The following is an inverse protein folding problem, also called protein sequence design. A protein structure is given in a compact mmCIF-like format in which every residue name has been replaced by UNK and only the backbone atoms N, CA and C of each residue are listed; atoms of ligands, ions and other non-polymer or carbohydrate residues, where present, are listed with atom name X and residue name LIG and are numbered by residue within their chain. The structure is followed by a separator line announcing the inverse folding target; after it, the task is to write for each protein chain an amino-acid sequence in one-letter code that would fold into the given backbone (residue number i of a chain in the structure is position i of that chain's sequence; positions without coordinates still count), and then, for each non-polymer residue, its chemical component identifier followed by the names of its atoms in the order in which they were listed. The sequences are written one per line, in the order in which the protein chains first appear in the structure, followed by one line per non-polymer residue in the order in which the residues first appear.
data_IF_800407194317
#
_entry.id   IF_800407194317
#
_cell.length_a   1.000
_cell.length_b   1.000
_cell.length_c   1.000
_cell.angle_alpha   90.00
_cell.angle_beta   90.00
_cell.angle_gamma   90.00
#
_symmetry.space_group_name_H-M   'P 1'
#
loop_
_entity.id
_entity.type
_entity.pdbx_description
1 polymer ?
#
# COMPACT_ATOMS: atom_id res chain seq x y z
N UNK A 1 -43.40 -7.28 -69.62
CA UNK A 1 -42.59 -7.96 -69.57
C UNK A 1 -41.63 -8.80 -69.12
N UNK A 2 -41.30 -10.04 -67.87
CA UNK A 2 -40.48 -10.25 -67.63
C UNK A 2 -40.11 -9.68 -66.15
N UNK A 3 -40.69 -9.96 -65.46
CA UNK A 3 -40.44 -11.15 -64.48
C UNK A 3 -39.25 -10.94 -63.41
N UNK A 4 -39.38 -11.50 -62.28
CA UNK A 4 -38.77 -11.84 -60.50
C UNK A 4 -37.06 -11.64 -60.60
N UNK A 5 -36.35 -11.33 -59.42
CA UNK A 5 -36.12 -12.40 -58.37
C UNK A 5 -35.71 -11.47 -57.13
N UNK A 6 -36.25 -11.93 -55.77
CA UNK A 6 -35.72 -11.17 -54.41
C UNK A 6 -34.29 -11.66 -54.37
N UNK A 7 -33.32 -10.45 -53.63
CA UNK A 7 -32.29 -10.85 -52.63
C UNK A 7 -32.57 -9.56 -51.75
N UNK A 8 -32.81 -10.55 -50.49
CA UNK A 8 -33.21 -10.05 -48.96
C UNK A 8 -32.38 -8.90 -48.09
N UNK A 9 -32.37 -8.15 -47.53
CA UNK A 9 -31.91 -8.02 -45.94
C UNK A 9 -30.46 -8.08 -45.89
N UNK A 10 -29.92 -7.00 -45.30
CA UNK A 10 -29.12 -7.01 -43.73
C UNK A 10 -28.46 -5.49 -44.03
N UNK A 11 -29.65 -4.85 -43.23
CA UNK A 11 -29.16 -3.46 -42.51
C UNK A 11 -28.96 -3.99 -41.36
N UNK A 12 -28.33 -3.25 -40.45
CA UNK A 12 -27.80 -3.23 -38.72
C UNK A 12 -26.92 -4.89 -38.33
N UNK A 13 -25.95 -4.49 -38.75
CA UNK A 13 -24.56 -5.65 -38.09
C UNK A 13 -23.18 -4.40 -37.86
N UNK A 14 -23.34 -3.42 -37.66
CA UNK A 14 -22.16 -2.78 -37.63
C UNK A 14 -21.82 -2.37 -36.30
N UNK A 15 -23.29 -2.38 -35.33
CA UNK A 15 -22.83 -1.77 -33.93
C UNK A 15 -22.93 -2.62 -32.70
N UNK A 16 -23.38 -3.92 -33.15
CA UNK A 16 -22.84 -5.13 -32.16
C UNK A 16 -21.86 -5.29 -31.30
N UNK A 17 -20.79 -4.66 -32.22
CA UNK A 17 -19.04 -5.21 -31.56
C UNK A 17 -18.37 -3.76 -30.52
N UNK A 18 -19.18 -2.96 -30.32
CA UNK A 18 -18.81 -1.67 -29.89
C UNK A 18 -19.00 -2.10 -27.82
N UNK A 19 -20.20 -2.81 -28.30
CA UNK A 19 -20.71 -2.84 -26.37
C UNK A 19 -20.15 -4.28 -25.41
N UNK A 20 -19.60 -4.97 -26.42
CA UNK A 20 -18.76 -5.86 -25.59
C UNK A 20 -17.88 -5.73 -25.07
N UNK A 21 -16.77 -4.58 -25.12
CA UNK A 21 -15.59 -4.61 -24.46
C UNK A 21 -15.90 -3.77 -22.92
N UNK A 22 -16.96 -3.02 -23.07
CA UNK A 22 -17.16 -2.20 -21.71
C UNK A 22 -18.09 -3.08 -20.18
N UNK A 23 -18.24 -4.58 -20.19
CA UNK A 23 -18.38 -5.17 -18.99
C UNK A 23 -17.10 -6.42 -18.48
N UNK A 24 -15.75 -6.04 -18.04
CA UNK A 24 -15.14 -6.29 -17.36
C UNK A 24 -14.80 -5.43 -16.74
N UNK A 25 -15.67 -4.50 -15.81
CA UNK A 25 -14.87 -4.19 -14.89
C UNK A 25 -14.45 -4.74 -13.34
N UNK A 26 -13.34 -5.50 -14.11
CA UNK A 26 -12.74 -6.32 -13.10
C UNK A 26 -12.30 -6.00 -11.46
N UNK A 27 -13.09 -6.49 -10.76
CA UNK A 27 -13.13 -6.31 -9.29
C UNK A 27 -11.31 -6.82 -8.84
N UNK A 28 -10.66 -5.83 -9.38
CA UNK A 28 -9.22 -6.22 -8.55
C UNK A 28 -9.28 -6.04 -6.86
N UNK A 29 -9.13 -7.15 -6.78
CA UNK A 29 -8.75 -7.82 -5.38
C UNK A 29 -7.91 -6.33 -4.99
N UNK A 30 -7.91 -6.03 -3.66
CA UNK A 30 -7.25 -5.29 -2.86
C UNK A 30 -5.94 -5.37 -2.38
N UNK A 31 -4.69 -4.99 -2.96
CA UNK A 31 -3.72 -5.84 -2.12
C UNK A 31 -2.47 -4.57 -1.75
N UNK A 32 -2.43 -5.24 -0.39
CA UNK A 32 -1.97 -4.01 1.03
C UNK A 32 -0.35 -4.98 1.14
N UNK A 33 0.52 -4.17 1.40
CA UNK A 33 1.72 -4.31 1.82
C UNK A 33 1.33 -4.81 2.87
N UNK A 34 1.74 -5.77 3.59
CA UNK A 34 1.62 -5.81 5.26
C UNK A 34 2.70 -5.78 5.92
N UNK A 35 2.82 -4.71 6.66
CA UNK A 35 3.90 -4.09 7.34
C UNK A 35 4.64 -3.51 6.60
N UNK A 36 4.22 -2.51 5.48
CA UNK A 36 4.84 -2.17 4.17
C UNK A 36 6.06 -3.14 3.61
N UNK A 37 5.27 -4.29 3.63
CA UNK A 37 6.02 -5.00 2.63
C UNK A 37 7.16 -6.67 3.51
N UNK A 38 6.94 -6.70 4.55
CA UNK A 38 8.00 -7.39 5.74
C UNK A 38 8.22 -8.74 5.37
N UNK A 39 7.57 -9.15 3.81
CA UNK A 39 8.47 -10.61 3.22
C UNK A 39 9.55 -10.46 2.65
N UNK A 40 9.93 -9.15 2.20
CA UNK A 40 11.20 -8.74 0.93
C UNK A 40 11.64 -7.26 1.55
N UNK A 41 11.24 -6.52 2.52
CA UNK A 41 11.92 -5.70 3.01
C UNK A 41 11.46 -5.86 4.58
N UNK A 42 12.42 -5.07 5.26
CA UNK A 42 12.41 -4.94 6.85
C UNK A 42 10.96 -4.00 7.41
N UNK A 43 10.47 -5.21 8.04
CA UNK A 43 9.34 -4.02 8.16
C UNK A 43 9.08 -3.41 8.75
N UNK A 44 8.07 -2.41 8.67
CA UNK A 44 7.77 -1.11 9.62
C UNK A 44 9.10 0.06 9.33
N UNK A 45 9.44 -0.08 8.21
CA UNK A 45 10.71 0.78 8.02
C UNK A 45 10.43 1.49 7.04
N UNK A 46 10.75 3.09 7.02
CA UNK A 46 10.31 3.98 5.43
C UNK A 46 10.85 3.00 3.91
N UNK A 47 12.46 2.42 4.51
CA UNK A 47 12.72 1.66 3.31
C UNK A 47 11.52 0.69 2.59
N UNK A 48 10.95 -0.09 3.72
CA UNK A 48 9.74 -1.29 3.30
C UNK A 48 8.73 -0.49 2.74
N UNK A 49 8.37 0.49 2.65
CA UNK A 49 6.89 1.58 2.27
C UNK A 49 7.78 1.78 0.79
N UNK A 50 8.44 2.73 1.41
CA UNK A 50 9.66 3.04 -0.37
C UNK A 50 9.79 1.90 -1.52
N UNK A 51 10.33 1.58 -0.71
CA UNK A 51 10.10 -0.33 -1.82
C UNK A 51 9.01 -0.69 -2.59
N UNK A 52 8.48 -1.02 -1.71
CA UNK A 52 6.85 -1.48 -2.00
C UNK A 52 6.14 -0.02 -2.95
N UNK A 53 5.98 0.81 -2.92
CA UNK A 53 5.48 1.54 -3.67
C UNK A 53 6.24 2.06 -5.02
N UNK A 54 7.68 1.56 -5.36
CA UNK A 54 8.52 1.42 -6.13
C UNK A 54 8.14 0.18 -6.88
N UNK A 55 7.62 -1.05 -6.64
CA UNK A 55 7.32 -1.78 -7.56
C UNK A 55 5.75 -1.81 -7.56
N UNK A 56 5.21 -0.46 -7.61
CA UNK A 56 3.90 -0.54 -7.97
C UNK A 56 2.77 -0.91 -6.91
N UNK A 57 2.99 -1.42 -6.22
CA UNK A 57 2.01 -1.46 -4.88
C UNK A 57 1.40 -0.23 -4.07
N UNK A 58 0.06 -0.36 -4.09
CA UNK A 58 -0.43 0.89 -3.80
C UNK A 58 -1.18 1.02 -2.10
N UNK A 59 -1.69 -0.23 -2.14
CA UNK A 59 -1.96 -0.69 -0.81
C UNK A 59 -1.10 -0.61 0.39
N UNK A 60 -1.40 -0.25 1.57
CA UNK A 60 0.00 -0.24 2.77
C UNK A 60 -0.57 -1.19 4.00
N UNK A 61 -0.49 -1.78 4.84
CA UNK A 61 -0.86 -1.97 6.25
C UNK A 61 0.46 -1.50 6.77
N UNK A 62 0.29 -1.42 8.24
CA UNK A 62 1.19 -0.36 9.34
C UNK A 62 0.44 -0.77 10.46
N UNK A 63 1.64 -1.20 11.68
CA UNK A 63 1.03 -0.83 12.78
C UNK A 63 1.51 0.05 14.07
N UNK A 64 0.22 0.51 14.94
CA UNK A 64 0.92 2.18 15.41
C UNK A 64 0.92 1.72 16.91
N UNK A 65 1.94 2.49 17.39
CA UNK A 65 2.16 2.76 18.76
C UNK A 65 2.34 3.79 18.92
N UNK A 66 1.80 4.52 20.24
CA UNK A 66 2.13 5.91 21.17
C UNK A 66 2.97 5.69 22.18
N UNK A 67 3.72 7.06 21.79
CA UNK A 67 4.78 7.01 23.46
C UNK A 67 4.02 7.65 24.10
N UNK A 68 5.05 7.75 25.45
CA UNK A 68 4.87 8.17 26.93
C UNK A 68 4.01 9.65 26.61
N UNK A 69 4.58 9.89 25.90
CA UNK A 69 4.30 12.02 25.39
C UNK A 69 3.66 11.95 24.59
N UNK A 70 2.74 11.30 23.92
CA UNK A 70 1.49 11.07 22.75
C UNK A 70 2.03 11.03 21.06
N UNK A 71 2.84 10.75 21.44
CA UNK A 71 3.63 10.64 19.70
C UNK A 71 3.37 9.69 19.50
N UNK A 72 2.96 9.12 17.62
CA UNK A 72 2.90 7.77 17.14
C UNK A 72 3.69 7.42 16.11
N UNK A 73 4.46 6.21 16.94
CA UNK A 73 4.93 5.47 15.79
C UNK A 73 4.78 4.21 15.23
N UNK A 74 5.52 3.79 14.51
CA UNK A 74 5.34 2.54 13.50
C UNK A 74 6.24 1.01 14.46
N UNK A 75 5.06 0.55 14.91
CA UNK A 75 5.69 -0.70 15.25
C UNK A 75 5.17 -1.69 15.44
N UNK A 76 4.68 -3.07 15.42
CA UNK A 76 4.05 -4.37 15.31
C UNK A 76 3.72 -4.75 16.59
N UNK A 77 4.86 -4.84 17.82
CA UNK A 77 5.18 -6.02 19.30
C UNK A 77 4.81 -4.38 20.35
N UNK A 78 4.43 -4.43 20.86
CA UNK A 78 4.41 -3.52 21.97
C UNK A 78 5.94 -3.30 22.63
N UNK A 79 7.15 -4.13 22.48
CA UNK A 79 8.30 -3.59 22.82
C UNK A 79 9.33 -3.73 21.82
N UNK A 80 9.83 -2.87 22.13
CA UNK A 80 11.59 -2.74 21.04
C UNK A 80 11.92 -4.08 20.75
N UNK A 81 11.76 -5.35 22.07
CA UNK A 81 12.81 -6.14 22.17
C UNK A 81 13.10 -7.31 20.26
N UNK A 82 12.31 -6.92 19.81
CA UNK A 82 12.45 -8.19 18.79
C UNK A 82 12.98 -7.16 17.43
N UNK A 83 12.70 -6.00 16.82
CA UNK A 83 13.00 -5.23 15.69
C UNK A 83 14.10 -4.20 15.82
N UNK A 84 14.80 -3.62 17.10
CA UNK A 84 15.06 -2.97 17.36
C UNK A 84 16.40 -2.69 18.14
N UNK A 85 17.35 -1.84 18.32
CA UNK A 85 18.22 -1.95 19.17
C UNK A 85 18.12 -1.41 20.37
N UNK A 86 16.93 -1.69 20.88
CA UNK A 86 16.75 -1.09 22.26
C UNK A 86 15.57 -1.90 22.55
N UNK A 87 15.17 -1.57 24.08
CA UNK A 87 14.64 -2.70 24.95
C UNK A 87 13.08 -2.02 25.87
N UNK A 88 12.42 -2.87 25.98
CA UNK A 88 11.25 -2.05 26.69
C UNK A 88 10.27 -1.84 25.77
N UNK A 89 9.23 -1.45 26.61
CA UNK A 89 7.93 -0.90 25.85
C UNK A 89 7.65 0.11 25.57
N UNK A 90 6.90 0.94 24.16
CA UNK A 90 7.06 2.02 23.63
C UNK A 90 6.56 2.97 24.52
N UNK A 91 5.41 2.70 24.87
CA UNK A 91 4.51 3.34 26.07
C UNK A 91 5.01 3.91 27.14
N UNK A 92 6.33 3.50 27.62
CA UNK A 92 7.17 3.55 28.80
C UNK A 92 8.38 5.20 28.28
N UNK A 93 8.41 5.00 26.63
CA UNK A 93 9.26 5.65 26.34
C UNK A 93 9.17 7.16 25.71
N UNK A 94 9.72 8.16 25.71
CA UNK A 94 9.29 9.73 24.98
C UNK A 94 9.35 9.60 24.00
N UNK A 95 9.15 10.12 22.99
CA UNK A 95 9.21 10.79 21.41
C UNK A 95 11.20 11.06 21.03
N UNK A 96 11.96 11.90 21.88
CA UNK A 96 12.89 12.18 21.92
C UNK A 96 13.88 10.99 21.89
N UNK A 97 13.56 10.08 22.86
CA UNK A 97 14.32 8.91 23.50
C UNK A 97 14.24 7.71 21.80
N UNK A 98 13.24 7.83 21.91
CA UNK A 98 12.38 7.02 20.47
C UNK A 98 13.76 7.07 19.03
N UNK A 99 13.39 8.58 19.18
CA UNK A 99 14.04 9.05 17.64
C UNK A 99 15.65 8.93 17.47
N UNK A 100 16.06 8.26 18.78
CA UNK A 100 17.30 7.97 18.29
C UNK A 100 17.50 6.33 18.42
N UNK A 101 16.42 5.62 18.60
CA UNK A 101 16.63 4.18 18.12
C UNK A 101 16.23 3.55 16.78
N UNK A 102 17.26 3.18 15.99
CA UNK A 102 17.44 2.10 15.29
C UNK A 102 17.00 0.42 15.28
N UNK A 103 17.10 0.04 14.05
CA UNK A 103 16.03 -1.07 13.50
C UNK A 103 17.88 -2.07 13.42
N UNK A 104 17.36 -3.72 14.07
CA UNK A 104 18.52 -4.59 14.57
C UNK A 104 18.91 -4.84 13.08
N UNK A 105 18.37 -5.32 11.70
CA UNK A 105 18.50 -5.48 10.54
C UNK A 105 19.49 -4.69 9.73
N UNK A 106 19.05 -3.39 9.33
CA UNK A 106 19.75 -2.69 8.35
C UNK A 106 19.86 -1.12 9.27
N UNK A 107 19.70 -1.22 10.18
CA UNK A 107 19.80 0.08 11.32
C UNK A 107 18.96 1.38 10.78
N UNK A 108 18.01 0.98 10.03
CA UNK A 108 17.10 1.99 9.81
C UNK A 108 16.26 3.00 11.22
N UNK A 109 16.17 3.93 11.12
CA UNK A 109 15.76 4.84 12.34
C UNK A 109 14.68 4.39 12.52
N UNK A 110 13.57 4.94 13.91
CA UNK A 110 12.45 4.68 14.47
C UNK A 110 11.12 5.45 13.49
N UNK A 111 10.39 4.53 13.26
CA UNK A 111 9.34 5.18 12.08
C UNK A 111 8.28 5.96 12.77
N UNK A 112 8.22 7.41 12.60
CA UNK A 112 7.07 7.94 13.02
C UNK A 112 6.33 8.13 12.18
N UNK A 113 4.87 8.01 12.55
CA UNK A 113 3.73 7.91 11.29
C UNK A 113 3.73 9.20 10.89
N UNK A 114 4.01 10.71 11.40
CA UNK A 114 4.16 11.31 10.68
C UNK A 114 4.88 11.90 9.52
N UNK A 115 6.19 10.87 9.75
CA UNK A 115 7.37 11.06 8.92
C UNK A 115 6.73 9.61 7.50
N UNK A 116 6.09 8.86 7.49
CA UNK A 116 5.43 8.06 7.00
C UNK A 116 4.58 8.99 6.08
N UNK A 117 3.54 9.69 7.07
CA UNK A 117 2.49 9.91 6.08
C UNK A 117 3.10 11.22 5.24
N UNK A 118 4.25 12.18 5.43
CA UNK A 118 4.62 12.90 4.91
C UNK A 118 5.31 12.42 3.84
N UNK A 119 5.87 11.17 3.97
CA UNK A 119 6.43 10.50 2.84
C UNK A 119 5.52 10.25 1.65
N UNK A 120 4.11 9.63 2.09
CA UNK A 120 2.85 9.46 0.98
C UNK A 120 2.28 10.76 0.74
N UNK A 121 2.30 11.93 1.44
CA UNK A 121 1.36 12.99 0.71
C UNK A 121 1.10 13.84 -0.76
N UNK A 122 2.31 13.63 -1.16
CA UNK A 122 2.64 13.50 -2.66
C UNK A 122 2.22 12.41 -3.42
N UNK A 123 2.01 11.35 -3.28
CA UNK A 123 2.02 10.50 -4.54
C UNK A 123 0.44 9.64 -4.32
N UNK A 124 0.16 9.64 -5.68
CA UNK A 124 -0.89 9.23 -6.01
C UNK A 124 -1.36 7.67 -6.20
N UNK A 125 -2.48 7.54 -5.31
CA UNK A 125 -3.16 6.45 -5.40
C UNK A 125 -3.10 5.73 -3.84
N UNK A 126 -2.18 6.07 -2.87
CA UNK A 126 -1.94 5.23 -1.77
C UNK A 126 -3.58 5.41 -1.00
N UNK A 127 -3.70 3.50 -0.69
CA UNK A 127 -4.65 3.14 0.26
C UNK A 127 -4.63 2.62 1.48
#
# INVERSE_FOLDING_TARGET
MRIQRWVAFVAVVGEMFGVAGALAAQEKGLVFAHRGGAHEFEENTLAAFRGSYEKGLRGFETDIRMTQDGELVILHDDTLNRTHNATGAVEQKTAAELRTVVTKKNGEPMLFLKDLLAYFADKPGIY
#
